data_IF_333721256241
#
_entry.id   IF_333721256241
#
_cell.length_a   1.000
_cell.length_b   1.000
_cell.length_c   1.000
_cell.angle_alpha   90.00
_cell.angle_beta   90.00
_cell.angle_gamma   90.00
#
_symmetry.space_group_name_H-M   'P 1'
#
loop_
_entity.id
_entity.type
_entity.pdbx_description
1 polymer ?
#
# COMPACT_ATOMS: atom_id res chain seq x y z
N UNK A 1 17.41 -2.08 -70.20
CA UNK A 1 16.34 -1.97 -69.41
C UNK A 1 16.87 -2.04 -67.70
N UNK A 2 17.10 -1.62 -67.34
CA UNK A 2 17.36 -1.48 -65.95
C UNK A 2 16.32 -1.52 -64.60
N UNK A 3 16.03 -2.38 -64.47
CA UNK A 3 15.53 -2.01 -62.80
C UNK A 3 15.49 -1.58 -61.50
N UNK A 4 15.38 -0.31 -60.97
CA UNK A 4 15.47 0.00 -59.71
C UNK A 4 14.89 -1.13 -58.73
N UNK A 5 15.85 -0.90 -57.47
CA UNK A 5 16.21 -1.77 -56.46
C UNK A 5 15.36 -1.08 -55.49
N UNK A 6 13.93 -1.18 -55.31
CA UNK A 6 13.20 -0.68 -53.61
C UNK A 6 14.08 -0.80 -52.64
N UNK A 7 14.72 -0.54 -51.96
CA UNK A 7 14.71 -0.16 -49.97
C UNK A 7 13.38 0.04 -49.61
N UNK A 8 12.46 -1.01 -48.90
CA UNK A 8 11.61 -0.84 -47.99
C UNK A 8 12.94 -0.79 -46.45
N UNK A 9 12.91 0.48 -46.27
CA UNK A 9 13.13 0.75 -44.65
C UNK A 9 12.37 0.83 -43.53
N UNK A 10 12.10 -0.96 -43.17
CA UNK A 10 11.49 -1.08 -42.32
C UNK A 10 11.25 -0.45 -40.87
N UNK A 11 10.82 0.77 -40.49
CA UNK A 11 10.27 1.34 -39.43
C UNK A 11 9.87 0.33 -38.45
N UNK A 12 10.91 -0.06 -37.22
CA UNK A 12 10.75 -0.70 -35.92
C UNK A 12 9.87 0.51 -35.02
N UNK A 13 8.27 0.42 -35.17
CA UNK A 13 8.07 1.33 -34.26
C UNK A 13 8.31 0.49 -32.59
N UNK A 14 9.49 1.49 -31.87
CA UNK A 14 9.59 0.77 -30.41
C UNK A 14 8.45 1.86 -29.29
N UNK A 15 7.60 0.48 -29.39
CA UNK A 15 6.54 0.88 -28.44
C UNK A 15 6.94 1.01 -27.20
N UNK A 16 6.96 2.01 -26.75
CA UNK A 16 7.27 2.36 -25.01
C UNK A 16 6.43 1.91 -23.92
N UNK A 17 7.34 0.50 -23.53
CA UNK A 17 6.32 -0.36 -22.55
C UNK A 17 6.43 0.82 -21.71
N UNK A 18 4.80 0.88 -20.74
CA UNK A 18 4.32 1.87 -20.32
C UNK A 18 4.74 1.20 -18.71
N UNK A 19 5.42 0.85 -18.19
CA UNK A 19 5.29 0.02 -16.69
C UNK A 19 4.01 1.03 -15.95
N UNK A 20 3.05 -0.04 -15.53
CA UNK A 20 2.16 0.70 -14.68
C UNK A 20 2.84 0.96 -13.32
N UNK A 21 3.68 1.80 -13.42
CA UNK A 21 3.47 2.92 -11.81
C UNK A 21 2.89 3.48 -11.91
N UNK A 22 2.16 2.75 -10.33
CA UNK A 22 1.75 4.01 -9.47
C UNK A 22 2.51 4.84 -8.82
N UNK A 23 2.11 6.09 -9.09
CA UNK A 23 3.38 6.94 -8.33
C UNK A 23 3.93 6.39 -7.20
N UNK A 24 5.78 6.86 -7.08
CA UNK A 24 5.95 6.57 -6.22
C UNK A 24 6.03 7.28 -4.81
N UNK A 25 5.34 6.45 -3.83
CA UNK A 25 4.46 6.93 -2.58
C UNK A 25 5.46 6.11 -1.64
N UNK A 26 6.73 5.86 -1.90
CA UNK A 26 7.74 5.06 -0.68
C UNK A 26 9.14 5.72 -0.85
N UNK A 27 9.61 5.85 0.47
CA UNK A 27 11.16 6.04 0.33
C UNK A 27 11.96 6.01 1.14
N UNK A 28 13.10 5.74 1.16
CA UNK A 28 14.25 5.45 1.81
C UNK A 28 14.79 6.57 2.76
N UNK A 29 14.56 7.32 2.40
CA UNK A 29 15.36 8.77 2.95
C UNK A 29 14.22 9.43 3.60
N UNK A 30 14.67 9.79 4.78
CA UNK A 30 14.11 10.72 5.60
C UNK A 30 13.02 11.80 5.06
N UNK A 31 11.68 11.70 4.86
CA UNK A 31 11.24 12.60 4.46
C UNK A 31 10.29 13.38 4.95
N UNK A 32 9.98 15.05 5.65
CA UNK A 32 9.50 15.77 5.98
C UNK A 32 7.94 15.36 5.88
N UNK A 33 7.25 15.19 6.88
CA UNK A 33 5.56 15.01 6.79
C UNK A 33 5.41 13.27 6.02
N UNK A 34 6.54 12.33 6.13
CA UNK A 34 6.87 11.21 5.65
C UNK A 34 6.35 10.19 7.01
N UNK A 35 5.13 9.21 6.81
CA UNK A 35 4.62 8.31 7.45
C UNK A 35 5.98 7.02 7.57
N UNK A 36 6.56 6.94 8.69
CA UNK A 36 7.60 6.54 9.32
C UNK A 36 7.10 4.62 9.47
N UNK A 37 7.32 3.91 8.29
CA UNK A 37 6.99 2.45 8.97
C UNK A 37 8.03 2.12 10.28
N UNK A 38 7.12 1.34 10.85
CA UNK A 38 7.65 0.70 12.23
C UNK A 38 9.06 1.64 12.77
N UNK A 39 8.47 3.11 13.07
CA UNK A 39 9.22 3.98 14.04
C UNK A 39 9.51 2.94 15.40
N UNK A 40 10.74 3.82 16.49
CA UNK A 40 10.75 3.19 17.75
C UNK A 40 9.40 2.46 18.26
N UNK A 41 9.55 1.32 18.03
CA UNK A 41 8.24 0.62 18.75
C UNK A 41 7.24 -0.48 18.23
N UNK A 42 6.59 -1.19 18.22
CA UNK A 42 5.97 -2.21 17.19
C UNK A 42 5.09 -1.59 16.55
N UNK A 43 5.35 -1.23 14.93
CA UNK A 43 4.15 -0.75 13.77
C UNK A 43 3.68 -2.09 14.14
N UNK A 44 1.72 -1.65 13.73
CA UNK A 44 1.12 -2.66 14.21
C UNK A 44 -0.30 -2.52 12.55
N UNK A 45 -0.28 -3.18 12.31
CA UNK A 45 -1.74 -3.38 10.96
C UNK A 45 -2.65 -3.86 11.62
N UNK A 46 -3.51 -2.61 11.66
CA UNK A 46 -4.90 -3.01 12.22
C UNK A 46 -6.19 -3.41 11.05
N UNK A 47 -6.73 -3.88 11.57
CA UNK A 47 -7.62 -4.39 10.55
C UNK A 47 -9.14 -4.85 11.06
N UNK A 48 -10.06 -4.14 10.26
CA UNK A 48 -11.86 -4.74 11.71
C UNK A 48 -12.07 -5.83 11.65
N UNK A 49 -12.32 -6.77 12.50
CA UNK A 49 -12.85 -7.53 13.00
C UNK A 49 -14.00 -8.79 11.60
N UNK A 50 -14.29 -7.49 10.98
CA UNK A 50 -15.24 -8.14 10.06
C UNK A 50 -15.05 -7.96 8.35
N UNK A 51 -13.23 -7.78 8.51
CA UNK A 51 -13.17 -7.37 6.69
C UNK A 51 -12.48 -8.62 6.17
N UNK A 52 -12.66 -8.75 5.08
CA UNK A 52 -12.94 -9.81 4.19
C UNK A 52 -11.59 -10.76 4.68
N UNK A 53 -11.84 -11.82 4.82
CA UNK A 53 -10.20 -12.79 4.75
C UNK A 53 -9.16 -13.13 4.07
N UNK A 54 -9.72 -12.91 2.81
CA UNK A 54 -8.33 -12.43 1.80
C UNK A 54 -7.67 -11.18 2.41
N UNK A 55 -8.47 -10.46 2.60
CA UNK A 55 -7.53 -8.99 2.81
C UNK A 55 -6.82 -9.11 4.15
N UNK A 56 -7.09 -9.97 5.64
CA UNK A 56 -6.66 -9.90 6.36
C UNK A 56 -5.23 -11.03 6.33
N UNK A 57 -5.54 -11.98 5.24
CA UNK A 57 -4.28 -12.88 4.66
C UNK A 57 -3.35 -12.01 4.44
N UNK A 58 -3.64 -10.90 3.43
CA UNK A 58 -2.77 -10.29 2.49
C UNK A 58 -1.93 -8.67 3.48
N UNK A 59 -2.67 -8.85 4.87
CA UNK A 59 -2.73 -7.99 5.85
C UNK A 59 -1.48 -8.42 6.50
N UNK A 60 -1.27 -9.95 6.48
CA UNK A 60 -0.36 -10.60 7.43
C UNK A 60 0.94 -10.63 6.52
N UNK A 61 1.04 -11.30 5.17
CA UNK A 61 2.14 -10.73 3.66
C UNK A 61 2.44 -9.53 4.20
N UNK A 62 1.48 -8.55 3.78
CA UNK A 62 2.16 -6.72 4.02
C UNK A 62 3.25 -6.96 5.08
N UNK A 63 2.84 -7.42 6.39
CA UNK A 63 3.49 -6.93 7.79
C UNK A 63 4.38 -8.07 7.47
N UNK A 64 4.32 -8.54 7.25
CA UNK A 64 6.08 -9.87 6.46
C UNK A 64 7.28 -9.06 6.08
N UNK A 65 6.53 -9.11 5.09
CA UNK A 65 7.15 -8.52 3.88
C UNK A 65 7.98 -6.89 4.70
N UNK A 66 7.03 -5.96 5.19
CA UNK A 66 7.56 -4.95 5.79
C UNK A 66 8.52 -5.62 6.66
N UNK A 67 8.35 -6.37 7.70
CA UNK A 67 8.95 -6.58 8.90
C UNK A 67 10.64 -7.41 7.81
N UNK A 68 10.50 -8.07 6.92
CA UNK A 68 11.63 -8.19 6.09
C UNK A 68 12.18 -7.54 5.88
N UNK A 69 11.77 -6.62 4.98
CA UNK A 69 12.44 -4.98 4.47
C UNK A 69 13.23 -4.01 5.63
N UNK A 70 12.78 -4.14 7.11
CA UNK A 70 12.55 -3.12 7.66
C UNK A 70 13.78 -3.84 8.94
N UNK A 71 13.77 -5.02 9.00
CA UNK A 71 14.24 -6.33 10.16
C UNK A 71 13.85 -5.82 11.62
N UNK A 72 12.38 -4.92 11.32
CA UNK A 72 11.72 -5.17 12.82
C UNK A 72 10.34 -5.56 12.86
N UNK A 73 9.77 -6.32 14.16
CA UNK A 73 8.79 -7.53 14.05
C UNK A 73 7.63 -6.06 14.00
N UNK A 74 6.68 -6.13 12.60
CA UNK A 74 5.23 -5.77 12.73
C UNK A 74 4.14 -6.94 12.91
N UNK A 75 3.40 -6.64 13.03
CA UNK A 75 2.29 -7.57 14.15
C UNK A 75 1.27 -7.05 13.08
N UNK A 76 0.12 -8.18 12.54
CA UNK A 76 -1.41 -7.62 12.07
C UNK A 76 -2.44 -8.12 13.53
N UNK A 77 -3.17 -6.71 13.89
CA UNK A 77 -4.20 -7.04 14.79
C UNK A 77 -5.48 -6.59 14.81
N UNK A 78 -6.45 -7.22 15.12
CA UNK A 78 -7.74 -6.56 15.13
C UNK A 78 -8.15 -5.89 15.71
N UNK A 79 -8.64 -4.31 15.22
CA UNK A 79 -8.78 -3.35 16.02
C UNK A 79 -10.55 -2.82 15.44
N UNK A 80 -11.47 -2.14 16.68
CA UNK A 80 -12.25 -1.19 16.28
C UNK A 80 -11.64 0.04 16.96
N UNK A 81 -13.06 1.10 16.71
CA UNK A 81 -12.83 2.17 16.50
C UNK A 81 -11.99 2.72 18.74
N UNK A 82 -12.75 1.99 19.20
CA UNK A 82 -11.94 2.03 20.65
C UNK A 82 -10.83 0.96 20.86
N UNK A 83 -10.29 0.23 20.08
CA UNK A 83 -9.07 -0.08 20.80
C UNK A 83 -7.73 0.28 19.44
N UNK A 84 -8.43 1.11 18.70
CA UNK A 84 -7.22 0.76 17.53
C UNK A 84 -6.30 2.09 18.37
N UNK A 85 -6.51 2.90 19.62
CA UNK A 85 -5.01 4.06 20.17
C UNK A 85 -4.32 3.02 21.14
N UNK A 86 -4.51 1.57 21.13
CA UNK A 86 -3.45 0.92 21.71
C UNK A 86 -1.68 1.14 20.42
N UNK A 87 -2.49 1.58 19.49
CA UNK A 87 -1.17 2.43 18.33
C UNK A 87 -1.03 3.53 18.68
N UNK A 88 -0.11 4.21 18.34
CA UNK A 88 -0.15 5.84 18.53
C UNK A 88 -0.14 6.38 16.86
N UNK A 89 0.58 5.34 16.05
CA UNK A 89 0.78 5.19 14.56
C UNK A 89 0.74 4.08 13.80
N UNK A 90 -0.81 3.50 13.79
CA UNK A 90 -1.07 2.19 12.76
C UNK A 90 -0.52 2.32 11.44
N UNK A 91 -0.93 1.59 10.84
CA UNK A 91 -1.27 0.85 9.10
C UNK A 91 -2.61 0.78 9.37
N UNK A 92 -3.75 1.67 9.09
CA UNK A 92 -4.97 0.81 8.88
C UNK A 92 -5.42 0.52 7.57
N UNK A 93 -5.92 -0.79 7.72
CA UNK A 93 -6.14 -1.42 6.22
C UNK A 93 -8.03 -1.86 6.61
N UNK A 94 -8.63 -1.45 5.30
CA UNK A 94 -9.93 -2.33 5.32
C UNK A 94 -10.50 -1.83 3.80
N UNK A 95 -11.57 -2.49 3.28
CA UNK A 95 -12.48 -2.35 2.02
C UNK A 95 -13.80 -1.45 2.22
N UNK A 96 -13.82 -0.19 1.91
CA UNK A 96 -14.76 0.49 1.78
C UNK A 96 -16.43 0.01 1.77
N UNK A 97 -17.34 0.52 2.64
CA UNK A 97 -18.30 -0.12 2.52
C UNK A 97 -18.56 -1.53 3.60
N UNK A 98 -16.83 -1.88 3.72
CA UNK A 98 -17.41 -3.54 5.05
C UNK A 98 -16.80 -2.74 6.15
N UNK A 99 -15.83 -2.86 5.58
CA UNK A 99 -14.91 -2.58 7.16
C UNK A 99 -15.95 -1.46 7.85
N UNK A 100 -15.40 -2.24 9.06
CA UNK A 100 -16.29 -0.96 10.01
C UNK A 100 -15.24 0.39 10.96
N UNK A 101 -13.99 -0.45 11.02
CA UNK A 101 -13.18 0.58 10.99
C UNK A 101 -12.75 1.46 9.74
N UNK A 102 -12.53 1.26 8.63
CA UNK A 102 -12.46 2.32 7.37
C UNK A 102 -13.54 3.20 7.75
N UNK A 103 -14.83 2.90 7.99
CA UNK A 103 -16.03 3.28 7.93
C UNK A 103 -16.15 4.25 8.95
N UNK A 104 -15.25 4.53 10.52
CA UNK A 104 -15.10 4.99 11.35
C UNK A 104 -14.24 6.11 11.36
N UNK A 105 -12.94 5.47 10.43
CA UNK A 105 -12.25 6.71 9.72
C UNK A 105 -12.51 7.74 9.06
N UNK A 106 -13.37 7.31 7.74
CA UNK A 106 -13.73 8.18 6.81
C UNK A 106 -14.88 9.44 7.76
N UNK A 107 -15.59 8.79 8.49
CA UNK A 107 -16.60 9.72 8.95
C UNK A 107 -15.91 11.04 9.98
N UNK A 108 -14.75 10.14 10.82
CA UNK A 108 -14.09 11.00 11.78
C UNK A 108 -13.46 12.34 10.99
N UNK A 109 -12.65 11.78 10.15
CA UNK A 109 -11.88 12.79 9.25
C UNK A 109 -12.21 13.39 8.22
N UNK A 110 -13.33 13.19 7.75
CA UNK A 110 -14.15 13.62 5.88
C UNK A 110 -13.03 13.10 5.14
N UNK A 111 -12.48 12.18 5.31
CA UNK A 111 -11.47 11.57 3.88
C UNK A 111 -12.43 11.25 2.81
N UNK A 112 -12.06 11.85 1.61
CA UNK A 112 -12.92 12.10 0.38
C UNK A 112 -11.89 11.04 -0.10
N UNK A 113 -13.12 9.63 -0.43
CA UNK A 113 -12.95 8.49 -0.68
C UNK A 113 -13.69 8.31 -2.35
N UNK A 114 -13.98 9.66 -2.53
CA UNK A 114 -14.89 9.66 -4.41
C UNK A 114 -13.90 9.34 -5.73
N UNK A 115 -12.38 9.04 -5.12
CA UNK A 115 -12.07 8.37 -6.40
C UNK A 115 -12.22 7.21 -6.35
N UNK A 116 -12.18 6.15 -5.39
CA UNK A 116 -12.55 5.11 -5.52
C UNK A 116 -13.97 3.78 -5.42
N UNK A 117 -14.70 5.38 -4.87
CA UNK A 117 -16.16 4.87 -4.82
C UNK A 117 -16.81 4.05 -5.73
N UNK A 118 -16.87 3.04 -5.80
CA UNK A 118 -18.25 2.32 -6.78
C UNK A 118 -17.12 1.90 -8.34
N UNK A 119 -15.97 1.92 -7.73
CA UNK A 119 -14.71 1.25 -8.71
C UNK A 119 -14.23 -0.01 -8.90
N UNK A 120 -14.11 -0.64 -9.74
CA UNK A 120 -13.39 -1.96 -9.87
C UNK A 120 -11.82 -1.45 -9.20
N UNK A 121 -11.76 -2.44 -8.70
CA UNK A 121 -10.11 -3.11 -7.76
C UNK A 121 -9.69 -1.88 -7.95
N UNK A 122 -10.01 -0.57 -7.10
CA UNK A 122 -9.17 0.59 -7.03
C UNK A 122 -9.07 0.54 -5.32
N UNK A 123 -7.86 1.36 -4.95
CA UNK A 123 -7.76 1.96 -3.74
C UNK A 123 -6.95 3.13 -3.89
N UNK A 124 -7.03 3.75 -2.37
CA UNK A 124 -6.09 4.83 -2.06
C UNK A 124 -5.51 4.45 -0.80
N UNK A 125 -4.10 5.39 -0.60
CA UNK A 125 -3.33 5.01 0.45
C UNK A 125 -2.97 6.31 0.66
N UNK A 126 -2.58 6.63 2.20
CA UNK A 126 -2.52 7.94 2.47
C UNK A 126 -2.41 7.96 3.84
N UNK A 127 -1.65 9.11 4.49
CA UNK A 127 -1.22 9.44 5.83
C UNK A 127 -2.63 10.55 6.10
N UNK A 128 -3.12 9.98 7.22
CA UNK A 128 -4.24 10.46 7.39
C UNK A 128 -3.98 10.86 9.22
N UNK A 129 -4.21 12.19 9.75
CA UNK A 129 -4.32 12.36 10.97
C UNK A 129 -4.87 12.68 11.86
N UNK A 130 -5.07 12.28 13.24
CA UNK A 130 -6.41 12.02 14.17
C UNK A 130 -6.87 11.02 13.37
N UNK A 131 -7.15 9.74 12.79
CA UNK A 131 -8.16 8.89 12.48
C UNK A 131 -8.59 8.47 13.15
N UNK A 132 -8.56 8.56 14.57
CA UNK A 132 -9.10 7.95 15.81
C UNK A 132 -9.19 8.22 17.58
N UNK A 133 -10.16 8.42 18.02
CA UNK A 133 -9.59 8.64 18.71
C UNK A 133 -8.24 8.48 19.64
N UNK A 134 -7.17 8.82 20.36
CA UNK A 134 -6.30 8.00 20.86
C UNK A 134 -5.16 7.60 19.89
N UNK A 135 -5.68 7.94 18.32
CA UNK A 135 -4.68 7.63 17.18
C UNK A 135 -4.08 9.00 16.82
N UNK A 136 -2.50 9.68 16.55
CA UNK A 136 -2.39 10.88 16.47
C UNK A 136 -2.43 10.70 14.64
N UNK A 137 -1.79 9.73 13.94
CA UNK A 137 -1.84 9.22 12.87
C UNK A 137 -1.65 8.12 12.42
N UNK A 138 -2.38 8.12 11.11
CA UNK A 138 -1.87 6.67 10.75
C UNK A 138 -1.87 6.67 9.12
N UNK A 139 -1.19 5.82 8.41
CA UNK A 139 -1.43 5.53 7.63
C UNK A 139 -2.39 4.74 6.72
N UNK A 140 -3.83 4.71 5.94
CA UNK A 140 -5.02 4.49 5.51
C UNK A 140 -4.83 3.96 4.45
N UNK A 141 -4.94 2.59 4.04
CA UNK A 141 -5.59 1.68 2.87
C UNK A 141 -6.75 1.37 2.90
N UNK A 142 -7.12 2.12 1.65
CA UNK A 142 -8.66 2.03 1.50
C UNK A 142 -8.98 1.18 -0.07
N UNK A 143 -9.23 0.17 0.02
CA UNK A 143 -9.99 -0.51 -1.10
C UNK A 143 -11.16 0.04 -1.61
N UNK A 144 -11.43 0.19 -2.97
CA UNK A 144 -13.54 -0.09 -2.79
C UNK A 144 -13.69 -1.52 -3.28
N UNK A 145 -13.12 -2.28 -3.51
CA UNK A 145 -13.23 -3.59 -2.98
C UNK A 145 -11.97 -4.63 -2.24
N UNK A 146 -12.91 -6.16 -2.19
CA UNK A 146 -11.58 -7.05 -1.33
C UNK A 146 -10.42 -6.59 -2.08
N UNK A 147 -10.68 -7.00 -3.20
CA UNK A 147 -9.36 -7.11 -4.59
C UNK A 147 -8.47 -5.84 -5.02
N UNK A 148 -9.18 -4.66 -4.52
CA UNK A 148 -8.70 -3.13 -4.56
C UNK A 148 -7.71 -3.24 -2.93
N UNK A 149 -8.13 -3.13 -2.18
CA UNK A 149 -7.41 -3.33 -0.96
C UNK A 149 -6.41 -4.31 -0.99
N UNK A 150 -6.78 -5.55 -1.51
CA UNK A 150 -5.48 -6.40 -1.22
C UNK A 150 -3.86 -5.73 -2.65
N UNK A 151 -4.34 -4.91 -3.65
CA UNK A 151 -3.76 -4.33 -4.45
C UNK A 151 -2.45 -2.87 -4.11
N UNK A 152 -3.54 -2.76 -3.20
CA UNK A 152 -2.94 -1.47 -1.78
C UNK A 152 -1.81 -1.81 -1.54
N UNK A 153 -2.17 -2.73 -0.93
CA UNK A 153 -1.05 -3.92 0.44
C UNK A 153 0.09 -4.79 -0.69
N UNK A 154 -0.19 -5.14 -1.58
CA UNK A 154 0.82 -5.89 -2.41
C UNK A 154 1.77 -4.55 -3.26
N UNK A 155 1.07 -3.40 -3.97
CA UNK A 155 1.99 -2.21 -4.15
C UNK A 155 2.59 -1.46 -3.35
N UNK A 156 2.25 -1.08 -1.84
CA UNK A 156 3.46 -0.96 -1.04
C UNK A 156 4.26 -1.82 -0.13
N UNK A 157 4.04 -3.17 -0.26
CA UNK A 157 5.14 -4.11 -0.45
C UNK A 157 6.08 -3.61 -1.65
N UNK A 158 6.07 -3.64 -2.77
CA UNK A 158 6.68 -3.77 -4.03
C UNK A 158 7.26 -2.71 -4.03
N UNK A 159 6.85 -1.44 -3.44
CA UNK A 159 7.42 -0.17 -3.50
C UNK A 159 8.38 -0.33 -2.48
N UNK A 160 7.98 -0.66 -1.02
CA UNK A 160 8.99 -1.04 -0.15
C UNK A 160 9.97 -2.19 -0.78
N UNK A 161 10.34 -2.46 -1.35
CA UNK A 161 11.63 -3.48 -2.18
C UNK A 161 11.54 -5.19 -2.20
N UNK A 162 9.90 -5.42 -2.30
CA UNK A 162 9.51 -7.00 -2.15
C UNK A 162 9.11 -7.05 -3.02
N UNK A 163 9.82 -7.72 -4.19
CA UNK A 163 9.35 -8.02 -5.96
C UNK A 163 8.73 -9.13 -5.38
N UNK A 164 7.50 -9.09 -6.58
CA UNK A 164 6.64 -10.07 -6.75
C UNK A 164 7.00 -11.33 -7.33
N UNK A 165 8.23 -11.61 -7.17
CA UNK A 165 9.33 -12.77 -8.02
C UNK A 165 10.19 -13.23 -6.26
N UNK A 166 9.93 -12.45 -5.56
CA UNK A 166 10.97 -12.94 -4.00
C UNK A 166 10.97 -14.46 -3.70
N UNK A 167 9.72 -14.63 -3.94
CA UNK A 167 10.28 -16.48 -4.00
C UNK A 167 10.06 -17.10 -5.12
N UNK A 168 9.44 -16.81 -6.26
CA UNK A 168 9.17 -17.38 -7.26
C UNK A 168 10.77 -17.39 -8.37
N UNK A 169 11.25 -16.67 -8.01
CA UNK A 169 12.86 -16.30 -8.78
C UNK A 169 13.77 -15.80 -8.11
N UNK A 170 13.80 -16.20 -6.69
CA UNK A 170 14.71 -15.86 -5.67
C UNK A 170 14.87 -14.11 -5.63
N UNK A 171 14.68 -13.54 -6.09
CA UNK A 171 14.74 -11.85 -6.02
C UNK A 171 15.28 -11.67 -4.68
N UNK A 172 16.15 -10.78 -4.37
CA UNK A 172 16.87 -10.53 -2.67
C UNK A 172 15.79 -9.64 -2.46
N UNK A 173 15.32 -9.62 -1.38
CA UNK A 173 14.58 -8.57 -0.75
C UNK A 173 15.71 -7.70 -0.23
N UNK A 174 16.01 -6.14 -0.52
CA UNK A 174 16.67 -5.21 0.19
C UNK A 174 16.22 -4.98 1.31
N UNK A 175 17.55 -4.51 2.49
CA UNK A 175 17.41 -4.19 3.67
C UNK A 175 17.66 -2.80 3.99
N UNK A 176 16.58 -2.36 4.74
CA UNK A 176 16.11 -0.36 4.41
C UNK A 176 15.45 -0.57 6.22
N UNK A 177 16.47 0.19 7.05
CA UNK A 177 16.32 0.40 8.58
C UNK A 177 15.47 1.37 8.34
N UNK A 178 14.86 2.30 7.61
CA UNK A 178 13.81 3.16 7.73
C UNK A 178 13.13 2.89 6.09
N UNK A 179 11.92 3.14 6.39
CA UNK A 179 10.67 3.32 5.08
C UNK A 179 10.03 4.28 5.35
N UNK A 180 9.58 4.97 4.78
CA UNK A 180 8.58 6.40 4.86
C UNK A 180 7.74 5.85 3.59
N UNK A 181 6.31 6.41 4.02
CA UNK A 181 5.12 5.93 2.83
C UNK A 181 5.02 7.47 2.84
N UNK A 182 5.30 8.27 1.78
CA UNK A 182 5.09 9.39 1.68
C UNK A 182 4.04 10.04 0.44
N UNK A 183 2.76 10.45 0.55
CA UNK A 183 1.81 11.46 0.32
C UNK A 183 1.00 10.27 0.28
N UNK A 184 0.15 10.49 -1.05
CA UNK A 184 -1.38 9.50 -1.65
C UNK A 184 -0.53 8.74 -2.62
N UNK A 185 -0.69 7.41 -2.45
CA UNK A 185 -1.23 6.47 -3.25
C UNK A 185 -2.39 6.39 -3.32
#
# INVERSE_FOLDING_TARGET
MLRPWSWILGFALLRSALAISTGNCVSFDSKSGGFQVASTGSARVLVAPNEWPGVVRASGDFAKDLSTVTGKTLTVANATSSTASQSKTPIIVGTLGHSDLISAVVNSTKLDVSTISGKWESFIAQQVSNPLPGVDKAYVVIGSDKRGTIYGLYELSEQSGVSPWYWWADVPVQKHSNVYFTGTC
#
